data_IF_192323179968
#
_entry.id   IF_192323179968
#
_cell.length_a   1.000
_cell.length_b   1.000
_cell.length_c   1.000
_cell.angle_alpha   90.00
_cell.angle_beta   90.00
_cell.angle_gamma   90.00
#
_symmetry.space_group_name_H-M   'P 1'
#
loop_
_entity.id
_entity.type
_entity.pdbx_description
1 polymer ?
#
# COMPACT_ATOMS: atom_id res chain seq x y z
N UNK A 1 5.18 -18.79 -6.90
CA UNK A 1 4.77 -17.54 -5.26
C UNK A 1 3.45 -17.45 -5.41
N UNK A 2 2.68 -17.58 -4.47
CA UNK A 2 1.58 -17.25 -3.99
C UNK A 2 1.03 -15.67 -4.90
N UNK A 3 -0.23 -15.63 -5.26
CA UNK A 3 -0.24 -14.55 -5.33
C UNK A 3 -1.87 -14.39 -5.46
N UNK A 4 -2.65 -13.02 -4.75
CA UNK A 4 -4.07 -12.67 -4.83
C UNK A 4 -4.56 -11.32 -5.05
N UNK A 5 -5.50 -11.17 -6.15
CA UNK A 5 -6.39 -10.29 -6.43
C UNK A 5 -6.81 -9.38 -5.32
N UNK A 6 -6.80 -8.19 -5.54
CA UNK A 6 -7.65 -7.52 -4.18
C UNK A 6 -8.01 -6.24 -4.62
N UNK A 7 -8.96 -5.80 -4.08
CA UNK A 7 -9.27 -3.88 -4.32
C UNK A 7 -8.42 -3.41 -3.32
N UNK A 8 -7.80 -2.54 -4.07
CA UNK A 8 -6.87 -1.47 -3.15
C UNK A 8 -7.83 -0.09 -2.90
N UNK A 9 -7.62 -0.28 -1.27
CA UNK A 9 -8.68 1.46 -0.93
C UNK A 9 -7.15 1.78 -0.41
N UNK A 10 -7.21 3.20 -0.68
CA UNK A 10 -6.08 4.42 0.39
C UNK A 10 -6.79 5.55 0.81
N UNK A 11 -6.98 5.65 2.20
CA UNK A 11 -7.45 6.67 2.69
C UNK A 11 -6.28 7.36 4.35
N UNK A 12 -6.84 8.10 4.77
CA UNK A 12 -5.70 8.80 5.70
C UNK A 12 -6.20 8.11 7.65
N UNK A 13 -4.95 7.67 7.94
CA UNK A 13 -4.80 6.61 8.82
C UNK A 13 -4.56 7.67 9.97
N UNK A 14 -4.96 7.53 11.19
CA UNK A 14 -4.70 7.92 12.04
C UNK A 14 -2.84 8.71 12.60
N UNK A 15 -2.68 7.12 12.86
CA UNK A 15 -1.10 6.97 12.70
C UNK A 15 -0.51 8.09 11.39
N UNK A 16 -0.75 7.79 10.15
CA UNK A 16 -0.66 8.67 9.21
C UNK A 16 -0.05 10.15 9.65
N UNK A 17 -1.52 10.65 10.03
CA UNK A 17 -1.91 11.93 10.48
C UNK A 17 -1.18 12.55 11.45
N UNK A 18 -0.49 11.54 12.13
CA UNK A 18 0.17 11.99 13.48
C UNK A 18 1.80 12.31 12.93
N UNK A 19 1.88 11.71 11.79
CA UNK A 19 3.56 12.16 11.01
C UNK A 19 3.25 12.89 10.29
N UNK A 20 2.35 13.49 9.83
CA UNK A 20 2.23 14.10 8.36
C UNK A 20 3.37 15.79 8.00
N UNK A 21 3.42 16.10 9.22
CA UNK A 21 4.07 17.10 9.38
C UNK A 21 5.94 16.71 9.05
N UNK A 22 6.04 15.59 9.36
CA UNK A 22 7.28 15.36 9.22
C UNK A 22 7.28 13.80 7.72
N UNK A 23 6.93 14.38 6.63
CA UNK A 23 7.00 13.63 5.48
C UNK A 23 8.16 12.40 5.31
N UNK A 24 9.67 13.43 5.38
CA UNK A 24 11.04 12.90 5.23
C UNK A 24 11.22 11.68 6.36
N UNK A 25 10.59 11.52 7.57
CA UNK A 25 11.25 10.40 8.44
C UNK A 25 10.97 9.28 8.29
N UNK A 26 11.49 8.41 9.09
CA UNK A 26 12.05 7.01 9.17
C UNK A 26 10.31 6.86 9.86
N UNK A 27 9.54 7.71 10.81
CA UNK A 27 8.45 7.24 11.33
C UNK A 27 7.78 7.69 10.40
N UNK A 28 7.36 8.35 9.54
CA UNK A 28 6.09 8.61 8.39
C UNK A 28 6.16 7.11 7.72
N UNK A 29 7.91 6.95 6.85
CA UNK A 29 7.78 5.77 6.14
C UNK A 29 6.82 4.72 6.39
N UNK A 30 7.13 4.40 7.94
CA UNK A 30 6.88 3.27 8.67
C UNK A 30 5.47 2.81 8.73
N UNK A 31 5.25 3.71 8.83
CA UNK A 31 3.23 4.06 9.09
C UNK A 31 2.58 3.99 7.58
N UNK A 32 3.08 4.74 6.66
CA UNK A 32 2.45 5.00 4.86
C UNK A 32 3.11 3.61 4.31
N UNK A 33 4.31 3.24 4.65
CA UNK A 33 4.58 2.48 3.41
C UNK A 33 4.19 0.62 3.86
N UNK A 34 2.51 0.22 4.27
CA UNK A 34 1.71 -0.97 5.20
C UNK A 34 1.06 -0.77 4.20
N UNK A 35 0.54 -2.40 3.91
CA UNK A 35 -0.15 -2.91 3.46
C UNK A 35 -1.04 -3.42 4.01
N UNK A 36 -2.70 -2.84 4.81
CA UNK A 36 -2.85 -3.78 5.67
C UNK A 36 -3.98 -4.70 5.08
N UNK A 37 -4.21 -6.01 5.35
CA UNK A 37 -4.94 -7.46 4.83
C UNK A 37 -5.47 -8.10 5.83
N UNK A 38 -6.83 -8.57 5.52
CA UNK A 38 -7.57 -9.52 6.14
C UNK A 38 -6.78 -10.79 6.39
N UNK A 39 -6.59 -11.18 7.59
CA UNK A 39 -5.90 -12.53 8.27
C UNK A 39 -6.41 -13.50 7.14
N UNK A 40 -7.43 -13.86 6.35
CA UNK A 40 -7.84 -15.24 5.61
C UNK A 40 -6.73 -14.46 3.99
N UNK A 41 -6.36 -13.30 3.77
CA UNK A 41 -5.75 -13.11 2.52
C UNK A 41 -4.62 -13.43 3.05
N UNK A 42 -3.86 -12.79 4.19
CA UNK A 42 -2.83 -13.37 4.18
C UNK A 42 -2.37 -14.66 4.54
N UNK A 43 -2.44 -15.44 4.83
CA UNK A 43 -3.19 -16.82 5.06
C UNK A 43 -3.04 -17.23 3.55
N UNK A 44 -3.87 -16.91 2.52
CA UNK A 44 -3.48 -16.92 1.35
C UNK A 44 -2.71 -17.02 0.61
N UNK A 45 -1.99 -15.80 0.69
CA UNK A 45 -0.65 -15.84 0.76
C UNK A 45 0.85 -16.29 1.10
N UNK A 46 0.50 -17.02 2.28
CA UNK A 46 1.18 -17.75 3.09
C UNK A 46 2.41 -16.78 3.57
N UNK A 47 1.69 -15.74 3.99
CA UNK A 47 2.97 -14.62 4.75
C UNK A 47 2.34 -13.97 5.94
N UNK A 48 2.93 -13.37 6.79
CA UNK A 48 2.95 -13.21 8.38
C UNK A 48 2.68 -11.21 8.55
N UNK A 49 2.70 -10.92 9.20
CA UNK A 49 3.01 -9.49 9.54
C UNK A 49 4.14 -9.52 9.54
N UNK A 50 4.78 -8.07 9.12
CA UNK A 50 5.74 -7.68 8.80
C UNK A 50 6.52 -8.22 7.79
N UNK A 51 5.74 -9.12 7.07
CA UNK A 51 6.65 -10.05 5.72
C UNK A 51 6.29 -8.71 4.69
N UNK A 52 7.56 -8.21 3.38
CA UNK A 52 7.51 -7.46 2.32
C UNK A 52 6.66 -8.40 1.47
N UNK A 53 5.75 -7.13 0.62
CA UNK A 53 4.42 -7.23 -0.28
C UNK A 53 4.67 -6.64 -1.49
N UNK A 54 4.79 -6.83 -2.47
CA UNK A 54 4.76 -6.12 -4.41
C UNK A 54 3.53 -6.38 -3.93
N UNK A 55 2.60 -5.36 -4.47
CA UNK A 55 1.98 -4.41 -5.05
C UNK A 55 1.98 -4.07 -6.34
N UNK A 56 1.13 -4.66 -7.44
CA UNK A 56 1.23 -4.78 -8.70
C UNK A 56 -0.29 -3.92 -9.13
N UNK A 57 -0.04 -2.53 -10.09
CA UNK A 57 -1.23 -2.75 -10.50
C UNK A 57 -1.48 -2.37 -12.07
N UNK A 58 -2.40 -1.79 -12.79
CA UNK A 58 -2.22 -1.41 -14.66
C UNK A 58 -1.12 -0.42 -14.05
N UNK A 59 -1.11 0.72 -13.29
CA UNK A 59 -0.07 1.75 -13.40
C UNK A 59 0.83 2.03 -12.65
N UNK A 60 1.64 1.14 -11.91
CA UNK A 60 2.57 0.77 -11.70
C UNK A 60 2.76 -0.44 -10.13
N UNK A 61 3.86 -0.24 -9.41
CA UNK A 61 3.93 -1.24 -8.64
C UNK A 61 5.02 -0.68 -7.35
N UNK A 62 4.82 -1.33 -6.34
CA UNK A 62 5.44 -0.44 -5.02
C UNK A 62 5.91 -1.77 -4.00
N UNK A 63 6.50 -2.07 -3.14
CA UNK A 63 6.73 -2.78 -2.28
C UNK A 63 6.47 -2.05 -0.79
N UNK A 64 6.14 -2.94 -0.13
CA UNK A 64 4.86 -2.38 1.24
C UNK A 64 5.38 -3.56 1.95
N UNK A 65 5.31 -3.46 3.47
CA UNK A 65 5.41 -4.00 4.57
C UNK A 65 3.22 -4.34 5.03
N UNK A 66 3.20 -5.73 4.77
CA UNK A 66 2.45 -6.32 5.47
C UNK A 66 1.43 -6.12 6.97
N UNK A 67 0.34 -6.13 7.22
CA UNK A 67 -0.23 -5.86 8.24
C UNK A 67 -1.22 -6.47 8.18
N UNK A 68 -1.98 -7.11 9.28
CA UNK A 68 -3.07 -8.04 9.88
C UNK A 68 -3.96 -7.05 10.07
N UNK A 69 -5.21 -6.70 9.43
CA UNK A 69 -6.23 -5.67 10.46
C UNK A 69 -7.65 -6.59 9.69
N UNK A 70 -8.42 -6.99 10.75
CA UNK A 70 -9.53 -7.95 10.43
C UNK A 70 -10.67 -7.38 10.79
N UNK A 71 -10.55 -5.85 10.48
CA UNK A 71 -11.61 -4.88 10.58
C UNK A 71 -11.55 -4.82 8.82
N UNK A 72 -10.47 -5.16 8.20
CA UNK A 72 -10.94 -4.91 6.47
C UNK A 72 -11.26 -6.56 6.14
N UNK A 73 -12.36 -6.23 5.62
CA UNK A 73 -13.03 -7.72 4.63
C UNK A 73 -12.06 -7.89 3.59
N UNK A 74 -12.47 -9.26 3.98
CA UNK A 74 -11.45 -10.60 2.77
C UNK A 74 -11.66 -10.27 1.30
N UNK A 75 -10.64 -10.24 0.73
CA UNK A 75 -10.73 -9.61 -0.84
C UNK A 75 -9.93 -7.69 -0.97
N UNK A 76 -10.12 -6.92 0.24
CA UNK A 76 -9.81 -5.41 0.05
C UNK A 76 -8.45 -5.58 0.91
N UNK A 77 -7.27 -4.79 0.56
CA UNK A 77 -6.58 -3.89 0.60
C UNK A 77 -6.35 -2.74 1.13
N UNK A 78 -5.93 -2.07 2.11
CA UNK A 78 -5.76 -1.00 2.75
C UNK A 78 -4.08 -0.68 2.93
N UNK A 79 -3.81 0.88 2.01
CA UNK A 79 -2.77 1.43 1.93
C UNK A 79 -3.17 2.70 2.57
N UNK A 80 -2.22 3.17 3.42
CA UNK A 80 -2.28 4.86 3.94
C UNK A 80 -2.00 5.80 2.66
N UNK A 81 -2.75 6.89 3.14
CA UNK A 81 -2.32 7.82 1.95
C UNK A 81 -1.04 8.17 2.04
N UNK A 82 -0.19 8.11 1.16
CA UNK A 82 0.89 8.51 0.84
C UNK A 82 1.95 8.23 -0.55
N UNK A 83 3.03 8.44 -0.90
CA UNK A 83 3.87 8.09 -1.76
C UNK A 83 3.67 6.78 -2.58
N UNK A 84 3.83 6.00 -1.32
CA UNK A 84 3.28 4.46 -1.74
C UNK A 84 2.41 3.68 -2.29
N UNK A 85 0.81 4.54 -1.84
CA UNK A 85 -0.41 4.30 -2.47
C UNK A 85 -0.48 5.26 -4.12
N UNK A 86 -0.17 6.38 -3.83
CA UNK A 86 0.61 7.29 -5.29
C UNK A 86 0.98 5.96 -6.65
N UNK A 87 1.52 5.28 -6.14
CA UNK A 87 2.59 4.57 -7.25
C UNK A 87 1.85 3.40 -7.80
N UNK A 88 0.37 3.21 -7.83
CA UNK A 88 -0.47 2.05 -7.81
C UNK A 88 -1.62 2.38 -8.06
N UNK A 89 -1.88 3.82 -7.51
CA UNK A 89 -3.41 4.18 -8.27
C UNK A 89 -3.87 4.65 -9.33
N UNK A 90 -4.87 4.57 -10.01
CA UNK A 90 -5.19 5.14 -11.32
C UNK A 90 -5.11 6.56 -11.73
N UNK A 91 -4.41 7.91 -12.16
CA UNK A 91 -4.24 8.82 -11.97
C UNK A 91 -5.16 9.42 -12.73
N UNK A 92 -6.08 9.04 -13.68
CA UNK A 92 -7.41 9.51 -14.29
C UNK A 92 -8.21 10.29 -13.07
N UNK A 93 -8.23 11.02 -13.37
CA UNK A 93 -9.27 11.84 -12.70
C UNK A 93 -11.16 12.05 -13.08
N UNK A 94 -11.28 11.48 -14.09
CA UNK A 94 -12.63 11.36 -15.35
C UNK A 94 -13.11 12.61 -15.25
N UNK A 95 -12.31 13.86 -15.43
CA UNK A 95 -12.70 14.98 -15.19
C UNK A 95 -13.32 15.51 -13.91
N UNK A 96 -13.11 14.86 -13.01
CA UNK A 96 -13.69 15.61 -11.54
C UNK A 96 -12.44 16.37 -10.97
N UNK A 97 -11.37 16.19 -11.15
CA UNK A 97 -9.98 16.39 -10.76
C UNK A 97 -9.20 15.85 -9.63
N UNK A 98 -10.14 14.98 -9.45
CA UNK A 98 -9.09 13.75 -8.25
C UNK A 98 -9.59 12.65 -8.75
N UNK A 99 -8.28 11.85 -8.56
CA UNK A 99 -7.97 10.50 -9.03
C UNK A 99 -8.55 9.35 -8.45
N UNK A 100 -8.50 8.33 -9.14
CA UNK A 100 -9.45 7.45 -8.26
C UNK A 100 -8.62 6.66 -7.13
N UNK A 101 -8.69 7.08 -5.59
CA UNK A 101 -7.92 6.43 -5.06
C UNK A 101 -8.48 5.19 -3.82
N UNK A 102 -9.78 4.87 -4.61
CA UNK A 102 -10.69 3.64 -3.79
C UNK A 102 -10.95 2.69 -5.27
N UNK A 103 -11.37 1.20 -4.55
CA UNK A 103 -11.77 0.30 -5.45
C UNK A 103 -10.45 -0.44 -6.51
N UNK A 104 -8.93 -0.08 -6.75
CA UNK A 104 -7.92 -0.17 -7.63
C UNK A 104 -7.95 -1.74 -7.99
N UNK A 105 -8.60 -2.62 -8.78
CA UNK A 105 -7.81 -3.43 -8.78
C UNK A 105 -6.02 -3.75 -8.75
N UNK A 106 -5.56 -4.62 -7.60
CA UNK A 106 -4.23 -4.95 -7.43
C UNK A 106 -4.16 -6.26 -7.48
N UNK A 107 -2.53 -7.09 -7.87
CA UNK A 107 -1.94 -8.00 -7.27
C UNK A 107 -1.22 -7.82 -6.22
N UNK A 108 -1.44 -8.66 -5.23
CA UNK A 108 -0.30 -8.55 -3.84
C UNK A 108 0.59 -10.48 -4.57
N UNK A 109 1.46 -10.14 -3.82
CA UNK A 109 2.65 -11.07 -3.39
C UNK A 109 3.74 -11.00 -2.92
N UNK A 110 3.81 -11.97 -2.12
CA UNK A 110 5.70 -12.13 -1.10
C UNK A 110 6.56 -11.62 -1.92
N UNK A 111 7.41 -10.62 -2.03
CA UNK A 111 8.94 -10.03 -2.23
C UNK A 111 9.60 -9.92 -1.00
N UNK A 112 11.12 -10.48 -1.37
CA UNK A 112 12.04 -10.50 -0.32
C UNK A 112 12.84 -8.91 -0.46
N UNK A 113 12.45 -8.64 -1.79
CA UNK A 113 12.91 -6.85 -1.80
C UNK A 113 12.76 -5.92 -0.84
N UNK A 114 13.36 -5.03 -0.64
CA UNK A 114 13.42 -3.92 0.56
C UNK A 114 12.31 -2.65 -0.02
N UNK A 115 11.22 -2.49 1.26
CA UNK A 115 10.72 -0.87 0.65
C UNK A 115 11.53 -0.18 0.59
N UNK A 116 11.00 0.59 -0.38
CA UNK A 116 12.27 2.09 -1.23
C UNK A 116 12.22 3.20 -0.15
N UNK A 117 13.35 3.70 -0.03
CA UNK A 117 12.83 4.79 1.08
C UNK A 117 11.62 6.06 0.46
N UNK A 118 11.18 7.11 0.76
CA UNK A 118 10.79 8.03 0.27
C UNK A 118 11.75 8.93 -1.02
N UNK A 119 12.87 8.83 -0.45
CA UNK A 119 13.75 9.53 -1.65
C UNK A 119 14.14 8.92 -2.92
N UNK A 120 14.35 7.80 -2.45
CA UNK A 120 14.22 6.98 -3.93
C UNK A 120 12.82 6.77 -4.61
N UNK A 121 12.01 6.67 -4.13
CA UNK A 121 10.41 6.68 -4.45
C UNK A 121 10.17 7.82 -5.30
N UNK A 122 10.48 8.98 -4.45
CA UNK A 122 9.98 10.16 -5.48
C UNK A 122 10.90 11.33 -6.35
N UNK A 123 12.05 9.82 -6.67
CA UNK A 123 13.27 10.55 -7.44
C UNK A 123 14.29 11.48 -7.20
N UNK A 124 14.08 11.59 -5.50
CA UNK A 124 15.27 13.06 -4.90
C UNK A 124 16.01 12.86 -4.85
N UNK A 125 17.30 12.83 -5.46
CA UNK A 125 18.67 12.06 -5.18
C UNK A 125 19.71 13.58 -4.27
#
# INVERSE_FOLDING_TARGET
MRKIDVKLISGRSIEQGIQIENKMSSEYCDVVAVCELNEKDMFKLGIKDEANVMIKSKFGEVIVRARTDNRNPSGIAFIPLGPWANAVIDPSTGGCGTPQFKGVDVEVTLTFDSVLSIKELVGVI
#
